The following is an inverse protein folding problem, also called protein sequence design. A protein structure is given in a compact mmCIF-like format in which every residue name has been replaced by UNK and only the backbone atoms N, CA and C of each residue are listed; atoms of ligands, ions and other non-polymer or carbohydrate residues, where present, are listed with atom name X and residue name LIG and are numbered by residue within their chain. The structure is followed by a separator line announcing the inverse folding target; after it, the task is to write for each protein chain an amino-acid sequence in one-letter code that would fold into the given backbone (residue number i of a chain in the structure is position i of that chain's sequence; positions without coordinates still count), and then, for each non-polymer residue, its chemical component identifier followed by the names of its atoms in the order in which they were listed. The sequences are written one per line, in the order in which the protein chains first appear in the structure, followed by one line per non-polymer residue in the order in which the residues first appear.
data_IF_211906451840
#
_entry.id   IF_211906451840
#
_cell.length_a   1.000
_cell.length_b   1.000
_cell.length_c   1.000
_cell.angle_alpha   90.00
_cell.angle_beta   90.00
_cell.angle_gamma   90.00
#
_symmetry.space_group_name_H-M   'P 1'
#
loop_
_entity.id
_entity.type
_entity.pdbx_description
1 polymer ?
#
# COMPACT_ATOMS: atom_id res chain seq x y z
N UNK A 1 1.92 16.16 27.68
CA UNK A 1 1.87 15.77 26.26
C UNK A 1 0.68 15.17 26.11
N UNK A 2 -0.05 15.06 24.71
CA UNK A 2 -1.15 14.97 23.92
C UNK A 2 -0.77 13.30 23.76
N UNK A 3 -1.56 12.13 23.98
CA UNK A 3 -1.27 10.62 24.03
C UNK A 3 -1.26 10.05 22.51
N UNK A 4 -1.83 11.27 21.53
CA UNK A 4 -2.14 11.04 20.00
C UNK A 4 -0.77 10.90 19.37
N UNK A 5 0.42 10.97 19.58
CA UNK A 5 0.99 11.10 18.85
C UNK A 5 1.52 9.36 18.85
N UNK A 6 1.09 8.81 18.10
CA UNK A 6 0.92 7.10 17.98
C UNK A 6 2.37 6.80 16.67
N UNK A 7 3.89 6.29 17.40
CA UNK A 7 4.90 5.37 16.56
C UNK A 7 5.63 5.81 17.38
N UNK A 8 6.33 4.67 17.33
CA UNK A 8 7.68 4.30 17.64
C UNK A 8 8.62 4.78 16.80
N UNK A 9 8.66 6.42 16.54
CA UNK A 9 9.97 6.24 15.62
C UNK A 9 11.73 6.72 16.31
N UNK A 10 11.98 5.41 15.59
CA UNK A 10 13.79 5.71 16.18
C UNK A 10 14.31 7.44 16.05
N UNK A 11 15.08 7.11 16.45
CA UNK A 11 15.92 8.48 16.61
C UNK A 11 17.27 8.63 15.40
N UNK A 12 17.32 9.33 14.27
CA UNK A 12 18.56 8.59 13.21
C UNK A 12 19.94 9.41 13.99
N UNK A 13 20.91 8.92 13.61
CA UNK A 13 22.29 9.96 14.45
C UNK A 13 22.77 9.67 12.94
N UNK A 14 23.13 10.72 12.34
CA UNK A 14 24.20 11.47 11.19
C UNK A 14 25.59 12.03 11.52
N UNK A 15 26.78 11.92 11.23
CA UNK A 15 27.75 12.05 11.75
C UNK A 15 28.03 14.03 11.99
N UNK A 16 27.76 14.84 11.10
CA UNK A 16 27.38 16.23 10.84
C UNK A 16 26.23 16.91 10.60
N UNK A 17 25.72 17.89 10.52
CA UNK A 17 24.95 18.62 10.20
C UNK A 17 24.92 18.53 8.63
N UNK A 18 26.02 18.39 7.43
CA UNK A 18 26.62 19.02 6.50
C UNK A 18 25.79 17.12 5.66
N UNK A 19 26.36 16.05 6.73
CA UNK A 19 25.87 14.61 5.94
C UNK A 19 24.23 15.01 5.98
N UNK A 20 23.30 15.40 7.34
CA UNK A 20 21.97 15.88 7.31
C UNK A 20 21.33 16.44 5.77
N UNK A 21 21.82 18.03 5.25
CA UNK A 21 21.46 18.12 4.60
C UNK A 21 21.46 17.81 2.95
N UNK A 22 22.90 16.74 2.85
CA UNK A 22 23.06 15.99 1.77
C UNK A 22 22.07 14.87 2.09
N UNK A 23 21.46 13.98 2.91
CA UNK A 23 20.76 13.01 3.29
C UNK A 23 19.18 13.25 2.90
N UNK A 24 18.64 15.01 3.07
CA UNK A 24 17.41 15.07 2.84
C UNK A 24 17.26 15.85 1.25
N UNK A 25 18.72 16.49 0.82
CA UNK A 25 18.94 17.71 -0.23
C UNK A 25 18.40 18.67 0.24
N UNK A 26 18.26 19.00 1.18
CA UNK A 26 17.31 20.27 2.16
C UNK A 26 18.53 21.13 2.78
N UNK A 27 18.65 22.29 2.78
CA UNK A 27 19.55 23.09 3.60
C UNK A 27 19.15 23.40 4.91
N UNK A 28 19.50 23.10 6.09
CA UNK A 28 19.70 23.14 7.26
C UNK A 28 19.88 25.12 7.51
N UNK A 29 18.17 25.44 8.33
CA UNK A 29 18.58 26.83 8.84
C UNK A 29 20.10 27.22 9.77
N UNK A 30 19.71 28.25 9.79
CA UNK A 30 21.42 28.54 11.03
C UNK A 30 20.73 28.25 12.05
N UNK A 31 19.46 28.22 12.66
CA UNK A 31 18.93 28.03 14.10
C UNK A 31 19.03 26.64 14.16
N UNK A 32 19.01 25.62 13.05
CA UNK A 32 18.45 24.02 12.93
C UNK A 32 19.95 23.91 13.18
N UNK A 33 21.07 24.29 12.54
CA UNK A 33 22.45 23.87 12.39
C UNK A 33 22.98 23.86 14.01
N UNK A 34 22.61 25.09 14.83
CA UNK A 34 22.84 25.36 16.01
C UNK A 34 22.47 24.46 16.68
N UNK A 35 21.41 24.18 16.63
CA UNK A 35 20.88 22.81 17.95
C UNK A 35 21.35 22.19 17.92
N UNK A 36 21.84 20.77 16.32
CA UNK A 36 22.32 20.32 16.26
C UNK A 36 23.69 20.27 17.23
N UNK A 37 24.51 21.49 16.27
CA UNK A 37 25.80 21.87 17.07
C UNK A 37 25.74 21.77 18.26
N UNK A 38 25.07 22.21 19.17
CA UNK A 38 24.98 22.41 20.65
C UNK A 38 24.82 21.10 21.28
N UNK A 39 24.40 20.21 20.63
CA UNK A 39 24.03 18.74 21.10
C UNK A 39 22.15 18.33 21.36
N UNK A 40 21.47 19.32 20.71
CA UNK A 40 20.05 19.25 20.53
C UNK A 40 19.93 17.60 19.55
N UNK A 41 18.53 18.19 18.98
CA UNK A 41 17.66 16.79 18.18
C UNK A 41 16.31 18.33 17.39
N UNK A 42 16.73 17.60 16.25
CA UNK A 42 15.92 18.04 15.34
C UNK A 42 14.73 16.99 15.25
N UNK A 43 13.30 17.61 15.89
CA UNK A 43 11.60 16.66 15.43
C UNK A 43 11.32 17.19 14.51
N UNK A 44 10.65 15.78 13.96
CA UNK A 44 9.65 15.99 12.39
C UNK A 44 8.70 16.66 12.74
N UNK A 45 7.49 17.05 13.77
CA UNK A 45 6.83 17.12 14.30
C UNK A 45 6.94 18.36 15.64
N UNK A 46 6.07 19.38 15.70
CA UNK A 46 6.08 20.10 16.70
C UNK A 46 5.48 19.33 18.04
N UNK A 47 4.51 18.31 18.13
CA UNK A 47 3.99 17.91 18.75
C UNK A 47 4.66 17.07 19.71
N UNK A 48 5.82 16.67 18.98
CA UNK A 48 7.15 16.09 19.88
C UNK A 48 7.96 17.05 20.68
N UNK A 49 8.10 18.51 20.73
CA UNK A 49 8.33 19.51 21.03
C UNK A 49 7.56 20.39 22.32
N UNK A 50 7.61 20.15 23.53
CA UNK A 50 7.72 20.94 24.57
C UNK A 50 8.40 21.96 25.11
N UNK A 51 8.00 23.32 25.13
CA UNK A 51 8.91 24.31 25.80
C UNK A 51 10.00 24.37 25.01
N UNK A 52 10.34 24.23 23.78
CA UNK A 52 11.64 24.11 23.24
C UNK A 52 12.68 22.86 23.46
N UNK A 53 12.30 21.72 24.26
CA UNK A 53 12.65 20.70 24.80
C UNK A 53 11.70 19.58 24.51
N UNK A 54 12.61 18.51 23.69
CA UNK A 54 12.00 16.78 23.81
C UNK A 54 12.45 16.08 24.60
N UNK A 55 12.18 14.73 25.28
CA UNK A 55 12.33 13.57 26.12
C UNK A 55 12.63 12.70 24.88
N UNK A 56 13.95 11.74 24.98
CA UNK A 56 14.41 10.70 24.66
C UNK A 56 14.45 9.88 25.75
N UNK A 57 14.25 8.16 25.10
CA UNK A 57 14.16 7.47 26.29
C UNK A 57 15.22 6.26 25.76
N UNK A 58 16.33 6.08 26.62
CA UNK A 58 17.18 5.23 25.51
C UNK A 58 16.53 3.63 26.25
N UNK A 59 17.27 2.42 25.41
CA UNK A 59 16.89 1.17 25.60
C UNK A 59 16.89 1.15 27.68
N UNK A 60 17.43 1.65 28.35
CA UNK A 60 17.61 1.33 29.72
C UNK A 60 16.79 2.04 30.19
N UNK A 61 15.54 2.58 29.37
CA UNK A 61 14.63 3.18 29.85
C UNK A 61 14.52 4.76 30.88
N UNK A 62 16.02 4.86 30.60
CA UNK A 62 16.61 6.72 31.39
C UNK A 62 15.86 7.35 29.79
N UNK A 63 15.18 8.79 30.28
CA UNK A 63 14.73 9.60 29.58
C UNK A 63 16.03 10.67 30.07
N UNK A 64 16.28 11.15 28.54
CA UNK A 64 17.23 12.30 28.72
C UNK A 64 16.73 13.68 27.88
N UNK A 65 16.74 14.61 28.60
CA UNK A 65 16.10 16.04 27.77
C UNK A 65 16.80 16.64 27.31
N UNK A 66 16.28 16.57 25.61
CA UNK A 66 17.29 17.84 24.60
C UNK A 66 16.44 18.91 24.42
N UNK A 67 17.30 20.07 23.80
CA UNK A 67 17.11 21.02 23.43
C UNK A 67 16.32 20.52 21.75
N UNK A 68 15.23 20.66 21.47
CA UNK A 68 14.20 20.14 20.46
C UNK A 68 13.85 21.44 19.49
N UNK A 69 14.10 21.19 17.57
CA UNK A 69 13.20 22.54 17.12
C UNK A 69 13.06 21.57 15.85
N UNK A 70 11.93 22.01 15.60
CA UNK A 70 10.98 21.30 14.48
C UNK A 70 11.83 21.90 13.11
N UNK A 71 12.03 20.88 12.04
CA UNK A 71 12.45 20.85 11.07
C UNK A 71 11.99 19.84 9.98
N UNK A 72 11.97 20.10 8.77
CA UNK A 72 11.37 19.33 8.02
C UNK A 72 12.39 18.06 7.33
N UNK A 73 11.87 16.97 6.94
CA UNK A 73 12.61 16.11 6.80
C UNK A 73 11.96 15.60 5.49
N UNK A 74 11.83 15.93 4.65
CA UNK A 74 11.00 14.99 3.53
C UNK A 74 10.17 14.47 3.27
N UNK A 75 9.58 13.88 2.17
CA UNK A 75 8.68 12.54 2.42
C UNK A 75 9.14 10.98 2.95
N UNK A 76 10.41 10.95 2.33
CA UNK A 76 10.90 9.76 3.05
C UNK A 76 11.44 9.71 4.61
N UNK A 77 12.40 10.20 5.09
CA UNK A 77 12.97 10.48 6.27
C UNK A 77 11.59 10.87 7.38
N UNK A 78 10.15 11.94 7.02
CA UNK A 78 9.19 11.95 7.91
C UNK A 78 8.83 11.03 8.09
N UNK A 79 8.51 9.88 7.40
CA UNK A 79 7.87 8.81 7.59
C UNK A 79 9.02 7.76 8.26
N UNK A 80 9.83 7.54 8.30
CA UNK A 80 11.12 6.56 8.55
C UNK A 80 11.49 7.08 10.49
N UNK A 81 11.29 8.49 10.61
CA UNK A 81 12.50 8.71 11.62
C UNK A 81 11.48 9.55 12.66
N UNK A 82 11.93 9.37 13.57
CA UNK A 82 11.08 10.60 14.37
C UNK A 82 11.72 11.94 14.64
N UNK A 83 13.49 11.64 14.75
CA UNK A 83 14.15 12.77 15.10
C UNK A 83 15.49 12.58 14.89
N UNK A 84 16.06 13.71 14.89
CA UNK A 84 17.70 13.80 14.26
C UNK A 84 18.65 14.21 15.37
N UNK A 85 19.53 13.56 15.61
CA UNK A 85 21.16 14.04 16.30
C UNK A 85 22.15 13.91 15.90
N UNK A 86 22.98 14.37 16.54
CA UNK A 86 24.17 13.98 15.68
C UNK A 86 24.89 12.70 16.30
N UNK A 87 25.57 12.04 15.97
CA UNK A 87 26.95 11.19 16.49
C UNK A 87 27.65 11.28 17.42
N UNK A 88 28.14 12.47 17.38
CA UNK A 88 28.77 12.68 19.19
C UNK A 88 27.75 13.10 20.36
N UNK A 89 26.95 13.61 19.79
CA UNK A 89 25.25 13.81 20.95
C UNK A 89 24.91 12.72 21.45
N UNK A 90 24.55 11.40 20.47
CA UNK A 90 24.45 10.11 20.96
C UNK A 90 25.27 9.25 21.14
N UNK A 91 26.86 9.30 21.07
CA UNK A 91 27.79 8.88 22.10
C UNK A 91 27.72 9.36 23.35
N UNK A 92 27.81 10.47 23.57
CA UNK A 92 28.04 11.67 24.68
C UNK A 92 26.47 10.81 25.79
N UNK A 93 25.35 10.45 24.72
CA UNK A 93 24.10 10.01 26.14
C UNK A 93 24.23 8.71 25.76
N UNK A 94 25.09 8.18 25.47
CA UNK A 94 24.98 6.39 25.22
C UNK A 94 23.58 5.56 24.63
N UNK A 95 23.49 6.71 23.51
CA UNK A 95 21.80 5.94 22.92
C UNK A 95 22.42 4.51 21.88
N UNK A 96 21.55 3.58 22.02
CA UNK A 96 21.84 2.46 21.69
C UNK A 96 21.57 2.35 19.80
N UNK A 97 22.96 2.25 18.99
CA UNK A 97 23.27 2.23 17.99
C UNK A 97 22.66 0.62 17.09
N UNK A 98 21.46 0.89 16.63
CA UNK A 98 20.82 -0.73 16.07
C UNK A 98 21.43 -0.87 14.51
N UNK A 99 21.79 0.57 14.35
CA UNK A 99 22.26 -0.29 12.32
C UNK A 99 22.91 0.99 12.16
N UNK A 100 24.10 0.49 11.23
CA UNK A 100 24.66 1.82 10.17
C UNK A 100 24.29 1.94 9.43
N UNK A 101 23.61 2.91 8.70
CA UNK A 101 23.60 3.03 7.33
C UNK A 101 24.74 4.00 6.45
N UNK A 102 24.94 2.93 5.26
CA UNK A 102 25.80 3.60 4.84
C UNK A 102 25.27 4.34 3.41
N UNK A 103 25.37 5.96 3.10
CA UNK A 103 24.96 6.16 2.14
C UNK A 103 26.06 7.14 1.37
N UNK A 104 25.65 6.89 0.21
CA UNK A 104 26.69 7.19 -1.27
C UNK A 104 26.20 8.01 -2.23
N UNK A 105 26.91 9.11 -1.97
CA UNK A 105 26.58 10.56 -2.66
C UNK A 105 27.19 10.72 -4.25
N UNK A 106 26.77 11.52 -5.21
CA UNK A 106 27.88 11.43 -6.36
C UNK A 106 27.17 10.28 -7.09
N UNK A 107 25.84 9.11 -6.98
CA UNK A 107 25.39 8.23 -8.04
C UNK A 107 25.16 9.15 -9.78
N UNK A 108 25.64 8.84 -10.55
CA UNK A 108 24.94 9.20 -11.93
C UNK A 108 23.60 8.76 -11.58
N UNK A 109 22.54 9.09 -12.29
CA UNK A 109 22.09 7.77 -12.74
C UNK A 109 21.49 7.02 -13.49
N UNK A 110 22.47 6.54 -14.23
CA UNK A 110 23.22 5.54 -15.20
C UNK A 110 23.72 4.16 -14.07
N UNK A 111 24.51 4.78 -13.19
CA UNK A 111 25.08 3.49 -12.12
C UNK A 111 24.27 3.36 -11.13
N UNK A 112 23.49 4.48 -11.08
CA UNK A 112 22.00 3.71 -9.77
C UNK A 112 21.35 2.49 -10.19
N UNK A 113 20.76 2.87 -10.95
CA UNK A 113 20.14 1.63 -12.39
C UNK A 113 20.66 0.49 -12.36
N UNK A 114 22.17 0.42 -11.78
CA UNK A 114 22.66 -0.91 -11.95
C UNK A 114 23.32 -1.36 -10.65
N UNK A 115 23.31 -0.30 -9.59
CA UNK A 115 23.52 -0.97 -8.07
C UNK A 115 22.84 -1.86 -7.83
N UNK A 116 21.26 -1.78 -7.73
CA UNK A 116 20.50 -3.24 -7.52
C UNK A 116 20.85 -4.87 -8.61
N UNK A 117 21.49 -4.36 -9.81
CA UNK A 117 21.82 -5.72 -10.46
C UNK A 117 23.00 -5.83 -9.68
N UNK A 118 23.85 -5.42 -9.91
CA UNK A 118 25.55 -5.60 -9.17
C UNK A 118 25.26 -6.59 -7.96
N UNK A 119 24.57 -5.92 -7.07
CA UNK A 119 24.31 -6.30 -5.66
C UNK A 119 23.41 -7.25 -6.09
N UNK A 120 22.38 -7.70 -6.85
CA UNK A 120 22.21 -9.27 -6.63
C UNK A 120 23.29 -10.16 -6.96
N UNK A 121 23.95 -9.76 -8.25
CA UNK A 121 24.92 -10.40 -8.57
C UNK A 121 26.43 -11.01 -7.76
N UNK A 122 26.07 -9.84 -6.35
CA UNK A 122 27.35 -10.17 -5.40
C UNK A 122 26.11 -10.85 -4.45
N UNK A 123 25.26 -11.31 -4.40
CA UNK A 123 24.29 -11.72 -3.43
C UNK A 123 24.04 -11.02 -2.07
N UNK A 124 24.17 -9.15 -2.13
CA UNK A 124 23.43 -8.73 -1.32
C UNK A 124 21.76 -8.52 -1.44
N UNK A 125 21.06 -8.87 -0.66
CA UNK A 125 19.46 -8.98 -0.16
C UNK A 125 19.22 -7.52 -1.06
N UNK A 126 18.40 -7.08 -1.76
CA UNK A 126 18.00 -6.46 -2.08
C UNK A 126 16.90 -5.23 -1.15
N UNK A 127 16.77 -5.77 -0.07
CA UNK A 127 15.97 -5.32 1.08
C UNK A 127 16.85 -4.69 1.80
N UNK A 128 18.41 -4.78 1.82
CA UNK A 128 19.93 -4.25 2.40
C UNK A 128 19.96 -2.79 1.59
N UNK A 129 19.32 -2.58 0.50
CA UNK A 129 20.14 -1.51 -0.51
C UNK A 129 18.74 -0.75 -0.39
N UNK A 130 19.10 0.69 -0.29
CA UNK A 130 17.86 1.83 -0.12
C UNK A 130 18.19 2.80 -1.09
N UNK A 131 17.59 2.76 -2.21
CA UNK A 131 18.03 4.05 -3.50
C UNK A 131 16.60 5.15 -2.92
N UNK A 132 17.80 6.24 -2.42
CA UNK A 132 16.98 7.49 -2.32
C UNK A 132 15.80 7.94 -3.16
N UNK A 133 15.50 7.56 -4.44
CA UNK A 133 14.06 7.35 -5.05
C UNK A 133 13.71 6.40 -4.48
N UNK A 134 13.13 6.20 -2.90
CA UNK A 134 12.42 4.89 -2.27
C UNK A 134 11.86 4.27 -4.00
N UNK A 135 12.03 2.86 -3.83
CA UNK A 135 11.72 1.84 -4.54
C UNK A 135 10.25 2.47 -5.13
N UNK A 136 10.14 2.81 -6.25
CA UNK A 136 8.73 2.21 -7.01
C UNK A 136 8.67 0.80 -6.63
N UNK A 137 8.12 0.53 -5.71
CA UNK A 137 8.25 -0.84 -5.35
C UNK A 137 7.04 -1.84 -6.78
N UNK A 138 8.11 -2.28 -7.79
CA UNK A 138 7.44 -2.70 -8.48
C UNK A 138 6.65 -4.05 -7.71
N UNK A 139 5.00 -4.20 -7.90
CA UNK A 139 4.27 -4.39 -7.19
C UNK A 139 4.76 -6.25 -7.25
N UNK A 140 5.01 -6.54 -6.02
CA UNK A 140 5.72 -8.09 -6.23
C UNK A 140 4.77 -8.81 -7.03
N UNK A 141 5.73 -9.81 -7.92
CA UNK A 141 5.32 -10.71 -9.24
C UNK A 141 4.03 -11.66 -8.19
N UNK A 142 4.20 -12.38 -7.05
CA UNK A 142 2.97 -12.87 -6.44
C UNK A 142 1.80 -11.96 -6.16
N UNK A 143 1.47 -11.02 -6.03
CA UNK A 143 0.72 -9.88 -6.85
C UNK A 143 -0.06 -10.34 -7.27
N UNK A 144 0.58 -10.48 -8.44
CA UNK A 144 -0.12 -10.63 -10.43
C UNK A 144 -0.42 -12.19 -10.30
N UNK A 145 0.18 -13.03 -9.88
CA UNK A 145 0.21 -14.43 -9.66
C UNK A 145 -1.36 -14.76 -8.74
N UNK A 146 -1.38 -13.96 -7.61
CA UNK A 146 -2.63 -14.12 -6.67
C UNK A 146 -3.91 -13.19 -7.32
N UNK A 147 -3.43 -12.09 -7.97
CA UNK A 147 -4.67 -11.26 -8.97
C UNK A 147 -5.00 -12.30 -9.68
N UNK A 148 -3.83 -13.30 -10.15
CA UNK A 148 -4.74 -13.95 -11.94
C UNK A 148 -5.30 -14.74 -11.07
N UNK A 149 -5.18 -15.76 -10.22
CA UNK A 149 -6.01 -16.67 -9.94
C UNK A 149 -7.21 -16.40 -8.83
N UNK A 150 -7.46 -15.44 -8.26
CA UNK A 150 -8.23 -14.83 -7.73
C UNK A 150 -9.03 -14.58 -9.35
N UNK A 151 -8.73 -14.39 -10.06
CA UNK A 151 -9.41 -13.50 -11.54
C UNK A 151 -10.01 -15.06 -12.26
N UNK A 152 -9.59 -16.04 -12.18
CA UNK A 152 -9.28 -17.21 -12.59
C UNK A 152 -10.51 -18.12 -11.84
N UNK A 153 -10.87 -17.65 -10.46
CA UNK A 153 -11.83 -18.20 -9.49
C UNK A 153 -12.79 -17.96 -9.84
N UNK A 154 -12.89 -16.14 -9.76
CA UNK A 154 -13.63 -15.58 -9.99
C UNK A 154 -15.09 -16.06 -11.32
N UNK A 155 -14.16 -16.09 -12.12
CA UNK A 155 -14.90 -16.61 -13.67
C UNK A 155 -15.33 -18.06 -13.41
N UNK A 156 -14.77 -18.66 -12.64
CA UNK A 156 -15.49 -20.13 -12.98
C UNK A 156 -16.26 -20.15 -11.69
N UNK A 157 -16.54 -19.26 -11.23
CA UNK A 157 -18.02 -18.88 -10.01
C UNK A 157 -19.09 -18.80 -10.60
N UNK A 158 -18.84 -18.03 -11.30
CA UNK A 158 -19.19 -17.28 -12.55
C UNK A 158 -20.20 -17.81 -12.95
N UNK A 159 -19.59 -19.17 -14.38
CA UNK A 159 -19.80 -19.57 -15.04
C UNK A 159 -20.79 -20.72 -13.95
N UNK A 160 -20.42 -21.06 -13.28
CA UNK A 160 -20.96 -22.09 -11.90
C UNK A 160 -22.46 -21.55 -11.57
N UNK A 161 -22.42 -20.68 -11.15
CA UNK A 161 -24.13 -19.84 -10.88
C UNK A 161 -24.84 -19.39 -12.15
N UNK A 162 -23.72 -19.11 -13.04
CA UNK A 162 -24.88 -18.89 -14.35
C UNK A 162 -25.55 -19.93 -14.65
N UNK A 163 -24.56 -21.64 -14.99
CA UNK A 163 -25.24 -22.80 -14.88
C UNK A 163 -26.43 -23.11 -14.00
N UNK A 164 -26.31 -22.69 -12.79
CA UNK A 164 -27.10 -22.76 -12.03
C UNK A 164 -28.30 -22.07 -11.90
N UNK A 165 -28.70 -20.74 -12.62
CA UNK A 165 -29.70 -19.76 -12.73
C UNK A 165 -30.35 -20.33 -13.81
N UNK A 166 -29.17 -20.75 -14.79
CA UNK A 166 -30.19 -21.22 -16.14
C UNK A 166 -30.88 -22.52 -16.27
N UNK A 167 -30.17 -23.57 -15.59
CA UNK A 167 -30.92 -24.62 -15.16
C UNK A 167 -32.52 -24.64 -14.53
N UNK A 168 -32.66 -23.78 -13.30
CA UNK A 168 -33.60 -23.23 -12.65
C UNK A 168 -34.61 -22.62 -13.42
N UNK A 169 -34.26 -21.25 -14.44
CA UNK A 169 -34.90 -20.95 -15.21
C UNK A 169 -35.67 -21.52 -16.47
N UNK A 170 -34.59 -22.18 -16.89
CA UNK A 170 -35.55 -23.75 -17.79
C UNK A 170 -36.54 -24.33 -17.44
N UNK A 171 -36.71 -24.91 -15.69
CA UNK A 171 -37.83 -25.79 -14.85
C UNK A 171 -38.92 -24.67 -14.91
N UNK A 172 -38.67 -23.50 -14.68
CA UNK A 172 -39.83 -22.22 -15.02
C UNK A 172 -40.23 -22.26 -15.91
N UNK A 173 -39.60 -21.86 -17.04
CA UNK A 173 -40.17 -21.78 -18.80
C UNK A 173 -40.63 -22.57 -18.96
N UNK A 174 -40.63 -24.08 -18.70
CA UNK A 174 -41.80 -24.80 -19.26
C UNK A 174 -42.28 -24.85 -18.77
N UNK A 175 -42.61 -24.92 -17.47
CA UNK A 175 -43.76 -24.34 -16.29
C UNK A 175 -44.91 -23.53 -17.01
N UNK A 176 -44.09 -22.31 -17.21
CA UNK A 176 -44.86 -20.67 -17.84
C UNK A 176 -45.19 -21.36 -19.26
N UNK A 177 -44.36 -21.95 -19.92
CA UNK A 177 -44.98 -22.28 -21.12
C UNK A 177 -46.27 -22.86 -21.31
N UNK A 178 -46.52 -23.69 -20.79
CA UNK A 178 -47.55 -24.85 -20.64
C UNK A 178 -48.63 -23.80 -19.70
N UNK A 179 -48.76 -22.50 -19.58
CA UNK A 179 -49.51 -21.52 -18.89
C UNK A 179 -49.52 -20.59 -19.90
N UNK A 180 -49.37 -20.68 -21.18
CA UNK A 180 -49.17 -19.62 -22.61
C UNK A 180 -48.96 -18.60 -22.46
N UNK A 181 -47.66 -17.93 -21.32
CA UNK A 181 -47.02 -17.06 -21.43
C UNK A 181 -46.16 -17.11 -23.22
N UNK A 182 -46.33 -15.44 -23.33
CA UNK A 182 -45.51 -15.55 -24.64
C UNK A 182 -43.61 -15.26 -24.50
N UNK A 183 -42.81 -16.43 -24.70
CA UNK A 183 -41.55 -16.47 -25.40
C UNK A 183 -40.79 -14.96 -25.24
N UNK A 184 -40.73 -13.77 -25.31
CA UNK A 184 -40.37 -12.57 -25.30
C UNK A 184 -40.14 -12.21 -23.64
N UNK A 185 -41.74 -12.20 -22.82
CA UNK A 185 -41.43 -12.27 -21.51
C UNK A 185 -40.57 -12.73 -20.64
N UNK A 186 -40.21 -14.14 -20.96
CA UNK A 186 -39.60 -14.86 -20.00
C UNK A 186 -38.03 -14.24 -20.78
N UNK A 187 -37.65 -13.76 -21.56
CA UNK A 187 -36.42 -13.41 -22.07
C UNK A 187 -35.91 -12.24 -21.55
N UNK A 188 -37.08 -11.06 -21.47
CA UNK A 188 -36.81 -9.92 -20.86
C UNK A 188 -36.89 -9.91 -19.20
N UNK A 189 -37.78 -10.85 -18.64
CA UNK A 189 -37.53 -10.91 -17.08
C UNK A 189 -36.07 -11.91 -16.89
N UNK A 190 -35.63 -13.00 -17.66
CA UNK A 190 -34.11 -13.04 -17.51
C UNK A 190 -32.62 -12.09 -17.75
N UNK A 191 -33.53 -11.58 -18.82
CA UNK A 191 -32.04 -10.61 -19.00
C UNK A 191 -32.41 -9.53 -17.86
N UNK A 192 -33.42 -9.09 -17.34
CA UNK A 192 -32.87 -8.22 -16.12
C UNK A 192 -32.68 -8.76 -14.91
N UNK A 193 -33.05 -10.07 -14.49
CA UNK A 193 -32.35 -10.67 -13.31
C UNK A 193 -31.26 -10.87 -13.38
N UNK A 194 -30.38 -11.06 -14.49
CA UNK A 194 -28.81 -11.37 -14.44
C UNK A 194 -28.48 -10.17 -14.57
N UNK A 195 -29.00 -9.01 -14.97
CA UNK A 195 -27.98 -7.62 -14.81
C UNK A 195 -28.72 -7.09 -13.34
N UNK A 196 -29.63 -7.04 -12.67
CA UNK A 196 -29.53 -7.26 -11.26
C UNK A 196 -29.02 -7.93 -10.42
N UNK A 197 -28.53 -9.02 -10.73
CA UNK A 197 -27.63 -10.19 -9.93
C UNK A 197 -26.16 -9.62 -10.25
N UNK A 198 -25.78 -9.27 -11.68
CA UNK A 198 -24.34 -9.16 -12.00
C UNK A 198 -23.99 -7.45 -10.89
N UNK A 199 -25.21 -6.42 -11.32
CA UNK A 199 -24.79 -4.84 -10.76
C UNK A 199 -24.64 -5.34 -9.08
N UNK A 200 -25.48 -6.00 -8.43
CA UNK A 200 -25.55 -6.19 -6.93
C UNK A 200 -24.01 -6.73 -6.62
N UNK A 201 -23.79 -7.85 -7.44
CA UNK A 201 -22.17 -8.81 -7.07
C UNK A 201 -20.79 -8.01 -7.41
N UNK A 202 -21.46 -6.87 -8.24
CA UNK A 202 -19.90 -6.14 -8.60
C UNK A 202 -20.27 -5.26 -7.57
N UNK A 203 -20.85 -4.23 -7.00
CA UNK A 203 -21.62 -3.27 -5.93
C UNK A 203 -20.82 -3.72 -4.54
N UNK A 204 -21.39 -5.10 -4.22
CA UNK A 204 -20.70 -5.91 -3.05
C UNK A 204 -19.47 -6.96 -2.89
N UNK A 205 -18.89 -6.74 -4.22
CA UNK A 205 -17.37 -7.79 -4.38
C UNK A 205 -16.96 -6.37 -4.22
N UNK A 206 -16.84 -5.37 -5.17
CA UNK A 206 -16.15 -4.04 -4.88
C UNK A 206 -16.04 -3.17 -3.85
N UNK A 207 -17.04 -3.47 -2.69
CA UNK A 207 -17.07 -2.95 -1.13
C UNK A 207 -16.36 -3.82 -0.48
N UNK A 208 -16.75 -4.98 -0.60
CA UNK A 208 -16.08 -6.64 0.23
C UNK A 208 -14.05 -6.56 0.04
N UNK A 209 -13.56 -5.84 -1.71
CA UNK A 209 -12.75 -5.77 -1.66
C UNK A 209 -11.71 -4.20 -1.06
N UNK A 210 -12.63 -3.21 -1.21
CA UNK A 210 -12.35 -1.90 -1.22
C UNK A 210 -12.20 -1.30 0.65
N UNK A 211 -13.33 -2.42 1.29
CA UNK A 211 -13.27 -2.21 2.72
C UNK A 211 -12.43 -2.75 3.43
N UNK A 212 -11.78 -4.02 3.50
CA UNK A 212 -11.01 -4.38 4.35
C UNK A 212 -9.25 -3.42 4.08
N UNK A 213 -9.16 -3.05 2.89
CA UNK A 213 -8.06 -2.26 2.51
C UNK A 213 -7.96 -1.08 3.15
N UNK A 214 -9.39 -0.27 3.03
CA UNK A 214 -9.17 1.33 3.66
C UNK A 214 -9.12 0.56 5.19
N UNK A 215 -9.91 -0.15 5.69
CA UNK A 215 -9.53 -0.55 6.82
C UNK A 215 -7.61 -0.90 7.68
N UNK A 216 -7.51 -1.80 6.83
CA UNK A 216 -6.15 -1.65 7.04
C UNK A 216 -4.66 -0.40 6.76
N UNK A 217 -5.36 0.78 5.49
CA UNK A 217 -5.06 1.50 5.60
C UNK A 217 -4.94 2.28 7.08
N UNK A 218 -6.03 2.64 7.76
CA UNK A 218 -6.26 3.27 8.59
C UNK A 218 -5.84 2.75 9.89
N UNK A 219 -5.70 1.32 9.82
CA UNK A 219 -5.11 0.59 10.72
C UNK A 219 -3.51 0.80 10.99
N UNK A 220 -2.46 1.20 9.96
CA UNK A 220 -1.30 0.90 9.92
C UNK A 220 -0.99 2.09 9.85
N UNK A 221 -1.95 2.98 9.93
CA UNK A 221 -1.40 4.65 9.45
C UNK A 221 -0.87 4.79 8.26
N UNK A 222 0.19 6.20 8.14
CA UNK A 222 0.31 6.80 7.02
C UNK A 222 1.54 6.05 6.30
N UNK A 223 2.07 5.18 6.40
CA UNK A 223 3.15 4.46 6.04
C UNK A 223 2.41 3.44 4.85
N UNK A 224 1.07 3.02 4.72
CA UNK A 224 0.73 2.64 3.25
C UNK A 224 -0.09 3.26 2.80
N UNK A 225 0.10 3.54 1.61
CA UNK A 225 -0.49 4.52 0.58
C UNK A 225 -1.60 3.49 0.45
N UNK A 226 -2.86 4.43 0.31
CA UNK A 226 -3.98 3.55 -0.26
C UNK A 226 -4.08 3.21 -1.62
N UNK A 227 -3.40 2.71 -2.66
CA UNK A 227 -3.24 2.83 -3.57
C UNK A 227 -3.94 2.03 -4.06
N UNK A 228 -5.18 2.34 -4.84
CA UNK A 228 -5.92 1.56 -5.49
C UNK A 228 -5.29 1.50 -6.97
N UNK A 229 -5.27 0.33 -8.03
CA UNK A 229 -5.22 -0.04 -9.30
C UNK A 229 -6.02 0.20 -9.89
N UNK A 230 -6.87 1.17 -10.23
CA UNK A 230 -7.95 1.44 -10.91
C UNK A 230 -7.52 0.27 -12.07
N UNK A 231 -6.43 0.31 -12.67
CA UNK A 231 -6.36 -0.66 -13.95
C UNK A 231 -6.83 -1.99 -13.64
N UNK A 232 -6.24 -2.78 -12.57
CA UNK A 232 -6.24 -4.11 -12.02
C UNK A 232 -7.71 -3.88 -11.70
N UNK A 233 -8.77 -3.33 -10.97
CA UNK A 233 -9.86 -3.24 -10.93
C UNK A 233 -11.15 -3.26 -11.90
N UNK A 234 -10.64 -2.45 -12.80
CA UNK A 234 -11.41 -2.19 -13.98
C UNK A 234 -11.41 -3.49 -15.10
N UNK A 235 -10.09 -4.41 -15.13
CA UNK A 235 -9.55 -5.68 -15.79
C UNK A 235 -10.41 -6.76 -15.10
N UNK A 236 -10.84 -6.81 -13.44
CA UNK A 236 -11.10 -7.66 -12.99
C UNK A 236 -13.04 -7.19 -13.12
N UNK A 237 -13.53 -6.56 -13.44
CA UNK A 237 -15.09 -6.13 -13.40
C UNK A 237 -15.06 -6.48 -14.44
N UNK A 238 -14.51 -6.36 -16.31
CA UNK A 238 -14.42 -6.89 -17.45
C UNK A 238 -14.40 -8.11 -17.60
N UNK A 239 -13.38 -9.12 -16.71
CA UNK A 239 -13.64 -10.55 -16.86
C UNK A 239 -14.71 -11.25 -16.27
N UNK A 240 -15.03 -10.80 -15.17
CA UNK A 240 -16.35 -11.08 -14.22
C UNK A 240 -17.31 -11.06 -15.41
N UNK A 241 -17.75 -10.23 -16.29
CA UNK A 241 -18.76 -9.42 -17.13
C UNK A 241 -19.01 -10.76 -18.14
N UNK A 242 -17.64 -10.70 -18.86
CA UNK A 242 -17.40 -11.48 -20.23
C UNK A 242 -17.56 -13.05 -19.84
N UNK A 243 -17.18 -13.62 -18.35
CA UNK A 243 -17.30 -14.98 -18.17
C UNK A 243 -18.66 -15.00 -17.87
N UNK A 244 -19.47 -14.06 -17.45
CA UNK A 244 -21.16 -14.32 -17.01
C UNK A 244 -21.84 -14.19 -18.13
N UNK A 245 -21.21 -13.60 -19.46
CA UNK A 245 -21.92 -13.78 -20.65
C UNK A 245 -21.77 -14.68 -21.51
N UNK A 246 -20.40 -14.95 -21.34
CA UNK A 246 -20.04 -16.36 -22.22
C UNK A 246 -20.49 -17.65 -21.74
N UNK A 247 -20.86 -17.62 -20.31
CA UNK A 247 -21.58 -18.54 -19.74
C UNK A 247 -23.55 -18.55 -20.20
N UNK A 248 -23.73 -17.55 -20.32
CA UNK A 248 -25.37 -16.94 -20.47
C UNK A 248 -25.21 -17.36 -22.59
N UNK A 249 -24.42 -16.89 -23.11
CA UNK A 249 -24.56 -17.59 -24.32
C UNK A 249 -24.17 -18.94 -24.86
N UNK A 250 -23.05 -19.32 -24.63
CA UNK A 250 -22.58 -20.87 -24.77
C UNK A 250 -24.23 -21.48 -24.18
N UNK A 251 -24.43 -21.35 -23.24
CA UNK A 251 -25.85 -22.13 -23.03
C UNK A 251 -26.81 -22.25 -23.95
N UNK A 252 -26.64 -21.30 -24.07
CA UNK A 252 -28.70 -20.49 -25.45
C UNK A 252 -27.93 -21.35 -26.61
N UNK A 253 -26.94 -21.39 -26.75
CA UNK A 253 -26.61 -22.57 -28.21
C UNK A 253 -26.80 -24.04 -27.92
N UNK A 254 -26.47 -24.63 -26.71
CA UNK A 254 -26.70 -25.57 -26.49
C UNK A 254 -27.85 -26.03 -26.58
N UNK A 255 -29.32 -24.74 -25.93
CA UNK A 255 -30.47 -25.12 -25.67
C UNK A 255 -31.58 -24.98 -26.85
N UNK A 256 -30.92 -23.88 -28.00
CA UNK A 256 -31.44 -23.78 -29.73
C UNK A 256 -31.14 -25.21 -30.17
N UNK A 257 -30.12 -25.86 -29.97
CA UNK A 257 -29.55 -27.62 -31.09
C UNK A 257 -30.37 -28.73 -30.37
N UNK A 258 -31.08 -28.58 -29.25
CA UNK A 258 -31.95 -29.99 -28.79
C UNK A 258 -33.46 -29.22 -28.92
#
# INVERSE_FOLDING_TARGET
MDPNVSGAFGVLSVHDSDSWEKLTDEKLTSDERQVLERGGILVRDKKLVDASHTQITDSNGKSHTLDAQESTFGDYWGRQVGGVVLEDTAQQLELPAISSLWVFDGLSAQKADHVPKVANALGIPPEDIQLSKGYETETPLSFYISLTAALLSAIAIALVVSRGLNRSMNALHTAFFHLGLSRDWSFKSLSWAISFICFSSLAIGSLSGLAPLAAFSFLLGDGFLFAIDWTAMGLTMMAVLLGTIIGAFTQQKRLNQR
#
